data_IF_924035789898
#
_entry.id   IF_924035789898
#
_cell.length_a   1.000
_cell.length_b   1.000
_cell.length_c   1.000
_cell.angle_alpha   90.00
_cell.angle_beta   90.00
_cell.angle_gamma   90.00
#
_symmetry.space_group_name_H-M   'P 1'
#
loop_
_entity.id
_entity.type
_entity.pdbx_description
1 polymer ?
#
# COMPACT_ATOMS: atom_id res chain seq x y z
N UNK A 1 0.82 -5.33 23.75
CA UNK A 1 0.57 -4.05 23.09
C UNK A 1 -1.11 -4.81 22.64
N UNK A 2 -2.26 -3.86 22.41
CA UNK A 2 -3.16 -3.89 21.13
C UNK A 2 -2.64 -4.11 20.13
N UNK A 3 -3.27 -5.17 19.36
CA UNK A 3 -3.30 -5.02 18.12
C UNK A 3 -3.09 -3.77 17.17
N UNK A 4 -1.83 -3.71 16.13
CA UNK A 4 -2.13 -2.65 15.28
C UNK A 4 -2.99 -2.35 14.04
N UNK A 5 -3.64 -1.61 14.04
CA UNK A 5 -4.86 -1.86 12.88
C UNK A 5 -4.37 -1.12 11.61
N UNK A 6 -4.71 -1.73 10.44
CA UNK A 6 -4.16 -1.39 9.20
C UNK A 6 -5.29 -1.37 8.55
N UNK A 7 -5.64 -0.44 7.61
CA UNK A 7 -6.83 -0.13 6.81
C UNK A 7 -6.33 -0.45 5.58
N UNK A 8 -7.07 -1.66 5.55
CA UNK A 8 -7.08 -2.28 3.64
C UNK A 8 -8.17 -2.12 3.03
N UNK A 9 -9.25 -1.44 3.04
CA UNK A 9 -10.37 -0.36 2.69
C UNK A 9 -10.49 0.30 1.38
N UNK A 10 -9.95 -0.04 0.11
CA UNK A 10 -10.59 0.15 -1.53
C UNK A 10 -11.64 0.36 -2.01
N UNK A 11 -12.63 0.36 -1.03
CA UNK A 11 -13.75 0.18 -1.95
C UNK A 11 -14.51 1.49 -2.10
N UNK A 12 -13.88 2.67 -1.24
CA UNK A 12 -14.21 4.24 -2.04
C UNK A 12 -13.63 4.86 -3.63
N UNK A 13 -14.53 4.81 -4.49
CA UNK A 13 -13.63 5.44 -5.47
C UNK A 13 -12.91 6.54 -5.62
N UNK A 14 -13.48 7.32 -4.79
CA UNK A 14 -13.03 8.70 -4.16
C UNK A 14 -11.77 8.67 -3.10
N UNK A 15 -11.27 8.14 -2.46
CA UNK A 15 -10.66 7.91 -1.59
C UNK A 15 -9.80 6.36 -1.67
N UNK A 16 -9.29 5.85 -2.55
CA UNK A 16 -8.49 5.07 -3.02
C UNK A 16 -7.51 4.91 -2.24
N UNK A 17 -6.95 3.91 -1.58
CA UNK A 17 -5.59 3.61 -0.68
C UNK A 17 -4.55 2.64 -1.82
N UNK A 18 -4.97 2.14 -3.11
CA UNK A 18 -4.04 1.35 -4.00
C UNK A 18 -5.16 2.08 -5.41
N UNK A 19 -4.07 2.39 -5.96
CA UNK A 19 -4.54 3.56 -6.88
C UNK A 19 -3.05 3.00 -8.11
N UNK A 20 -4.15 2.45 -9.15
CA UNK A 20 -3.26 1.98 -10.52
C UNK A 20 -3.96 2.53 -11.57
N UNK A 21 -4.22 3.28 -11.83
CA UNK A 21 -4.67 3.96 -13.05
C UNK A 21 -3.74 4.34 -14.27
N UNK A 22 -2.62 4.30 -13.61
CA UNK A 22 -1.61 4.65 -14.78
C UNK A 22 -1.24 2.98 -15.61
N UNK A 23 -1.64 2.02 -15.32
CA UNK A 23 -1.55 0.37 -15.39
C UNK A 23 -2.83 0.03 -16.51
N UNK A 24 -3.67 1.53 -16.97
CA UNK A 24 -4.67 1.36 -18.09
C UNK A 24 -5.64 -0.04 -17.75
N UNK A 25 -6.25 -0.80 -18.89
CA UNK A 25 -6.99 -1.69 -18.59
C UNK A 25 -6.91 -2.59 -17.33
N UNK A 26 -6.06 -2.97 -16.63
CA UNK A 26 -5.59 -3.65 -15.84
C UNK A 26 -5.56 -2.98 -14.28
N UNK A 27 -5.73 -2.01 -14.41
CA UNK A 27 -5.65 -1.01 -13.48
C UNK A 27 -6.94 -1.91 -11.88
N UNK A 28 -7.96 -2.15 -11.89
CA UNK A 28 -8.82 -3.09 -11.43
C UNK A 28 -8.48 -4.24 -10.97
N UNK A 29 -7.37 -4.75 -11.58
CA UNK A 29 -7.09 -6.25 -11.76
C UNK A 29 -5.63 -5.77 -10.19
N UNK A 30 -4.88 -4.96 -10.63
CA UNK A 30 -3.69 -4.40 -9.65
C UNK A 30 -4.50 -4.20 -8.21
N UNK A 31 -5.05 -3.19 -8.55
CA UNK A 31 -5.82 -2.78 -7.37
C UNK A 31 -6.10 -3.65 -5.88
N UNK A 32 -6.54 -4.62 -6.27
CA UNK A 32 -7.25 -5.71 -6.06
C UNK A 32 -6.12 -6.91 -5.57
N UNK A 33 -5.05 -6.97 -6.63
CA UNK A 33 -3.89 -7.96 -6.25
C UNK A 33 -3.34 -6.97 -4.93
N UNK A 34 -2.81 -5.51 -5.06
CA UNK A 34 -2.57 -4.65 -4.11
C UNK A 34 -3.31 -5.34 -2.62
N UNK A 35 -4.55 -5.32 -2.71
CA UNK A 35 -5.27 -5.43 -1.20
C UNK A 35 -5.18 -6.52 -0.76
N UNK A 36 -4.99 -7.69 -2.32
CA UNK A 36 -4.96 -8.98 -1.51
C UNK A 36 -3.68 -9.59 -0.50
N UNK A 37 -2.34 -8.93 -1.07
CA UNK A 37 -1.05 -8.87 -0.42
C UNK A 37 -1.08 -8.39 0.47
N UNK A 38 -1.34 -7.15 0.47
CA UNK A 38 -1.57 -6.03 1.79
C UNK A 38 -2.17 -7.12 3.25
N UNK A 39 -3.52 -7.75 3.06
CA UNK A 39 -4.25 -8.01 4.19
C UNK A 39 -3.68 -9.57 4.00
N UNK A 40 -3.12 -10.14 3.33
CA UNK A 40 -2.28 -11.43 3.49
C UNK A 40 -1.55 -11.25 4.52
N UNK A 41 -0.16 -10.24 3.90
CA UNK A 41 0.73 -9.74 4.79
C UNK A 41 0.44 -9.62 6.58
N UNK A 42 -0.25 -8.51 6.30
CA UNK A 42 -0.69 -8.03 7.95
C UNK A 42 -1.38 -9.59 8.50
N UNK A 43 -1.96 -10.22 7.54
CA UNK A 43 -2.41 -11.11 8.69
C UNK A 43 -1.43 -12.24 9.21
N UNK A 44 -0.62 -12.49 8.67
CA UNK A 44 0.92 -13.12 9.01
C UNK A 44 1.63 -12.78 10.21
N UNK A 45 1.79 -11.12 10.16
CA UNK A 45 2.01 -10.58 11.32
C UNK A 45 1.61 -10.35 12.65
N UNK A 46 1.95 -10.95 13.96
CA UNK A 46 1.33 -11.35 14.90
C UNK A 46 0.84 -9.90 15.75
N UNK A 47 1.21 -8.74 15.42
CA UNK A 47 0.84 -7.80 15.98
C UNK A 47 0.28 -6.81 15.25
N UNK A 48 0.14 -7.09 13.75
CA UNK A 48 -1.11 -6.78 13.23
C UNK A 48 -2.50 -7.10 13.06
N UNK A 49 -3.57 -6.20 12.31
CA UNK A 49 -4.84 -6.96 12.24
C UNK A 49 -5.29 -5.79 10.81
N UNK A 50 -6.11 -6.47 10.15
CA UNK A 50 -6.87 -5.85 9.05
C UNK A 50 -8.24 -5.86 8.92
N UNK A 51 -8.65 -6.47 10.00
CA UNK A 51 -10.25 -7.00 10.24
C UNK A 51 -10.77 -5.18 10.92
N UNK A 52 -11.98 -5.17 10.40
CA UNK A 52 -12.70 -3.83 10.47
C UNK A 52 -13.26 -3.87 11.84
N UNK A 53 -13.66 -5.06 12.11
CA UNK A 53 -13.92 -5.57 14.08
C UNK A 53 -13.11 -4.93 14.91
N UNK A 54 -11.93 -4.81 14.85
CA UNK A 54 -10.58 -4.31 15.53
C UNK A 54 -10.47 -2.97 14.79
N UNK A 55 -11.15 -1.96 14.60
CA UNK A 55 -11.05 -0.66 14.43
C UNK A 55 -10.50 0.11 15.57
N UNK A 56 -9.05 0.68 15.32
CA UNK A 56 -8.87 1.38 16.86
C UNK A 56 -7.67 2.07 16.38
N UNK A 57 -6.58 3.09 16.63
CA UNK A 57 -5.68 3.50 15.77
C UNK A 57 -4.66 2.46 15.80
N UNK A 58 -4.52 3.20 14.08
CA UNK A 58 -3.40 2.26 13.24
C UNK A 58 -3.25 2.76 12.39
N UNK A 59 -2.86 2.43 11.10
CA UNK A 59 -1.97 2.96 9.75
C UNK A 59 -3.30 2.68 8.42
N UNK A 60 -3.00 3.31 7.50
CA UNK A 60 -3.17 2.79 5.87
C UNK A 60 -1.93 3.27 5.43
N UNK A 61 -1.38 1.55 4.57
CA UNK A 61 -0.30 1.63 3.45
C UNK A 61 -1.04 2.56 1.89
N UNK A 62 -0.56 3.51 2.02
CA UNK A 62 -1.05 3.85 0.60
C UNK A 62 -0.27 3.46 -0.57
N UNK A 63 -0.67 2.89 -1.64
CA UNK A 63 -0.04 2.61 -2.69
C UNK A 63 -0.32 2.63 -4.36
N UNK A 64 0.72 3.95 -4.44
CA UNK A 64 0.23 4.06 -5.90
C UNK A 64 0.99 4.12 -7.15
N UNK A 65 0.81 3.35 -8.06
CA UNK A 65 1.61 3.04 -9.74
C UNK A 65 1.64 4.39 -10.35
N UNK A 66 2.86 5.31 -9.61
CA UNK A 66 3.37 6.67 -10.22
C UNK A 66 3.85 6.79 -11.76
N UNK A 67 3.92 5.82 -12.24
CA UNK A 67 4.86 5.63 -13.72
C UNK A 67 4.69 4.12 -14.61
N UNK A 68 4.34 3.90 -15.91
CA UNK A 68 4.13 3.14 -16.38
C UNK A 68 5.49 3.53 -18.10
N UNK A 69 6.01 2.70 -18.23
CA UNK A 69 7.36 3.10 -19.32
C UNK A 69 7.58 1.71 -19.74
N UNK A 70 7.12 1.84 -21.36
CA UNK A 70 7.78 0.47 -22.34
C UNK A 70 8.87 0.53 -22.65
N UNK A 71 9.90 0.25 -22.95
CA UNK A 71 11.05 0.09 -24.00
C UNK A 71 11.41 -1.06 -24.02
N UNK A 72 11.97 -1.55 -25.27
CA UNK A 72 12.84 -2.47 -25.68
C UNK A 72 12.19 -4.13 -24.93
N UNK A 73 10.62 -3.95 -25.20
CA UNK A 73 9.73 -5.03 -24.61
C UNK A 73 9.76 -5.61 -23.36
N UNK A 74 10.39 -4.38 -22.67
CA UNK A 74 10.16 -4.44 -21.26
C UNK A 74 9.07 -3.19 -20.34
N UNK A 75 8.52 -3.65 -19.44
CA UNK A 75 7.56 -2.43 -19.30
C UNK A 75 8.28 -2.73 -17.45
N UNK A 76 8.29 -1.58 -17.17
CA UNK A 76 8.58 -0.88 -16.10
C UNK A 76 7.63 0.39 -15.16
N UNK A 77 6.96 -0.58 -13.98
CA UNK A 77 6.34 0.24 -13.51
C UNK A 77 6.98 0.83 -11.93
N UNK A 78 6.66 1.78 -11.61
CA UNK A 78 7.04 2.53 -10.66
C UNK A 78 6.42 3.02 -9.84
N UNK A 79 6.39 2.46 -8.22
CA UNK A 79 4.89 2.49 -7.24
C UNK A 79 5.54 3.06 -6.26
N UNK A 80 4.70 4.21 -5.43
CA UNK A 80 5.40 5.16 -4.54
C UNK A 80 4.15 4.82 -3.47
N UNK A 81 4.88 3.88 -2.35
CA UNK A 81 4.16 4.31 -1.28
C UNK A 81 4.39 5.16 0.23
N UNK A 82 3.00 5.42 0.92
CA UNK A 82 3.04 6.28 1.55
C UNK A 82 2.35 5.52 3.31
N UNK A 83 2.40 5.42 4.21
CA UNK A 83 2.26 5.32 5.53
C UNK A 83 1.59 6.30 5.86
N UNK A 84 0.62 6.14 6.35
CA UNK A 84 -0.63 7.64 7.12
C UNK A 84 -1.37 6.93 8.14
N UNK A 85 -1.33 7.44 9.52
CA UNK A 85 -2.07 7.27 10.89
C UNK A 85 -3.25 6.88 10.44
N UNK A 86 -4.33 6.50 11.21
CA UNK A 86 -5.10 5.94 11.33
C UNK A 86 -5.87 5.77 12.40
N UNK A 87 -7.42 6.36 12.60
CA UNK A 87 -8.10 7.19 11.47
C UNK A 87 -7.18 8.71 11.38
N UNK A 88 -7.57 9.20 10.42
CA UNK A 88 -6.63 10.40 9.94
C UNK A 88 -7.62 11.34 10.87
N UNK A 89 -6.51 12.14 11.72
CA UNK A 89 -7.11 13.37 12.58
C UNK A 89 -7.63 14.62 11.99
N UNK A 90 -8.17 14.24 11.42
CA UNK A 90 -9.15 15.75 11.34
C UNK A 90 -9.74 16.19 12.31
N UNK A 91 -8.72 16.97 13.16
CA UNK A 91 -9.29 17.79 13.95
C UNK A 91 -9.25 19.64 14.00
N UNK A 92 -10.28 20.10 13.85
CA UNK A 92 -9.84 21.84 13.23
C UNK A 92 -8.46 22.44 13.80
N UNK A 93 -7.75 22.32 13.41
CA UNK A 93 -6.29 23.03 12.94
C UNK A 93 -5.35 22.42 12.68
N UNK A 94 -5.36 20.96 12.72
CA UNK A 94 -4.42 20.35 12.25
C UNK A 94 -3.74 20.23 10.40
N UNK A 95 -3.38 21.29 10.33
CA UNK A 95 -2.38 20.95 8.81
C UNK A 95 -1.67 19.25 8.97
N UNK A 96 -2.32 19.02 7.71
CA UNK A 96 -1.12 17.29 7.59
C UNK A 96 -1.80 15.94 7.75
N UNK A 97 -2.34 15.38 6.96
CA UNK A 97 -2.49 13.96 7.61
C UNK A 97 -1.10 13.30 8.39
N UNK A 98 -0.70 13.14 9.13
CA UNK A 98 0.77 12.78 10.42
C UNK A 98 1.04 11.50 9.11
N UNK A 99 1.88 12.17 8.11
CA UNK A 99 2.84 10.97 8.04
C UNK A 99 3.52 10.48 8.61
N UNK A 100 3.86 9.13 8.68
CA UNK A 100 5.08 8.74 9.61
C UNK A 100 6.56 8.87 8.53
N UNK A 101 5.97 7.93 8.15
CA UNK A 101 7.20 7.89 6.47
C UNK A 101 7.15 7.04 5.56
N UNK A 102 7.52 8.34 4.31
CA UNK A 102 7.69 7.47 2.76
C UNK A 102 8.58 6.45 2.49
N UNK A 103 8.49 5.65 2.55
CA UNK A 103 10.19 4.62 1.66
C UNK A 103 11.11 5.62 0.87
N UNK A 104 12.10 6.05 1.14
CA UNK A 104 12.67 7.13 0.71
C UNK A 104 12.96 6.88 -0.75
N UNK A 105 12.73 6.10 -1.19
CA UNK A 105 13.18 5.61 -3.10
C UNK A 105 11.73 4.72 -3.13
N UNK A 106 10.92 5.09 -4.12
CA UNK A 106 10.29 4.53 -5.23
C UNK A 106 10.58 2.99 -5.39
N UNK A 107 9.69 2.12 -4.76
CA UNK A 107 10.47 0.87 -5.87
C UNK A 107 9.85 0.94 -7.25
N UNK A 108 10.78 0.21 -7.65
CA UNK A 108 10.32 -0.09 -9.18
C UNK A 108 10.50 -2.00 -9.60
N UNK A 109 9.37 -1.90 -10.70
CA UNK A 109 9.52 -3.01 -10.77
C UNK A 109 9.18 -3.74 -12.36
N UNK A 110 10.26 -4.11 -13.41
CA UNK A 110 10.42 -4.34 -14.78
C UNK A 110 9.89 -5.53 -14.86
N UNK A 111 8.92 -5.75 -15.72
CA UNK A 111 8.33 -7.24 -16.23
C UNK A 111 8.51 -7.33 -17.38
N UNK A 112 9.33 -8.37 -17.74
CA UNK A 112 9.57 -8.89 -19.38
C UNK A 112 8.44 -8.76 -20.46
N UNK A 113 7.36 -8.59 -21.43
CA UNK A 113 6.58 -8.86 -21.99
C UNK A 113 5.01 -7.51 -21.75
N UNK A 114 4.33 -8.42 -22.06
CA UNK A 114 2.82 -7.74 -22.32
C UNK A 114 1.94 -8.16 -21.46
N UNK A 115 1.87 -9.36 -20.90
CA UNK A 115 1.01 -9.94 -20.11
C UNK A 115 0.79 -9.75 -19.04
N UNK A 116 -0.96 -9.95 -18.48
CA UNK A 116 -1.62 -9.03 -17.29
C UNK A 116 -0.88 -10.01 -16.19
N UNK A 117 -0.44 -11.51 -16.17
CA UNK A 117 -0.49 -12.24 -15.17
C UNK A 117 1.19 -11.84 -14.64
N UNK A 118 1.87 -11.73 -15.85
CA UNK A 118 3.29 -11.31 -15.36
C UNK A 118 3.42 -9.84 -14.28
N UNK A 119 2.91 -8.96 -14.82
CA UNK A 119 2.05 -7.63 -14.23
C UNK A 119 2.12 -8.12 -12.69
N UNK A 120 0.92 -8.93 -12.49
CA UNK A 120 0.35 -8.95 -11.33
C UNK A 120 0.82 -9.69 -10.60
N UNK A 121 2.14 -11.00 -10.46
CA UNK A 121 3.39 -11.62 -10.26
C UNK A 121 4.22 -10.65 -9.58
N UNK A 122 4.07 -9.26 -10.42
CA UNK A 122 5.17 -8.52 -10.22
C UNK A 122 4.91 -7.25 -8.95
N UNK A 123 3.52 -7.04 -9.40
CA UNK A 123 2.57 -6.07 -8.21
C UNK A 123 2.61 -7.32 -6.82
N UNK A 124 2.85 -7.92 -7.00
CA UNK A 124 2.62 -8.97 -5.49
C UNK A 124 4.16 -8.83 -4.94
N UNK A 125 5.01 -9.03 -5.62
CA UNK A 125 6.51 -9.12 -5.19
C UNK A 125 6.49 -7.65 -4.48
N UNK A 126 6.47 -6.82 -5.72
CA UNK A 126 6.60 -5.04 -4.69
C UNK A 126 5.64 -4.86 -4.06
N UNK A 127 4.38 -5.15 -3.85
CA UNK A 127 3.83 -4.68 -3.12
C UNK A 127 3.90 -5.30 -1.30
N UNK A 128 4.27 -6.95 -1.36
CA UNK A 128 5.12 -7.72 -0.59
C UNK A 128 5.99 -6.77 0.41
N UNK A 129 7.15 -6.42 -0.43
CA UNK A 129 8.46 -5.88 -0.30
C UNK A 129 7.42 -4.62 0.25
N UNK A 130 7.14 -3.41 0.22
CA UNK A 130 6.20 -2.39 0.71
C UNK A 130 5.97 -3.29 2.01
N UNK A 131 5.17 -3.40 2.19
CA UNK A 131 4.35 -3.88 3.58
C UNK A 131 4.94 -4.44 4.39
N UNK A 132 5.93 -5.39 4.30
CA UNK A 132 7.35 -6.27 5.00
C UNK A 132 8.36 -4.99 5.50
N UNK A 133 8.25 -4.11 4.70
CA UNK A 133 8.97 -2.72 5.05
C UNK A 133 8.63 -1.65 5.69
N UNK A 134 6.83 -1.65 5.70
CA UNK A 134 6.13 -0.83 6.60
C UNK A 134 5.79 -1.30 7.96
N UNK A 135 6.01 -2.43 8.00
CA UNK A 135 5.06 -2.71 9.31
C UNK A 135 6.83 -2.65 10.88
N UNK A 136 7.82 -2.54 10.47
CA UNK A 136 8.51 -2.23 11.62
C UNK A 136 8.48 -0.31 11.79
N UNK A 137 8.42 -0.01 11.02
CA UNK A 137 7.88 1.54 11.00
C UNK A 137 6.68 1.81 11.46
N UNK A 138 5.69 1.05 11.24
CA UNK A 138 3.98 1.53 12.18
C UNK A 138 4.02 0.82 13.42
N UNK A 139 5.24 0.11 13.64
CA UNK A 139 5.32 0.15 15.31
C UNK A 139 6.38 0.97 16.01
N UNK A 140 7.43 1.17 15.44
CA UNK A 140 8.20 2.09 16.08
C UNK A 140 7.40 3.91 16.13
N UNK A 141 6.72 3.63 14.78
CA UNK A 141 5.16 4.91 15.47
C UNK A 141 4.60 4.89 16.46
N UNK A 142 3.51 3.37 16.30
CA UNK A 142 2.79 3.82 17.53
C UNK A 142 3.41 3.00 19.24
N UNK A 143 4.26 3.07 19.04
CA UNK A 143 5.28 3.16 20.78
C UNK A 143 5.14 4.83 20.86
N UNK A 144 5.32 5.67 20.50
CA UNK A 144 5.51 7.18 20.43
C UNK A 144 3.72 7.90 20.43
N UNK A 145 2.96 6.72 20.09
CA UNK A 145 1.31 7.39 20.14
C UNK A 145 0.32 6.98 21.01
#
# INVERSE_FOLDING_TARGET
MPKIFVNTDNSNPKAKIYEAGKVGKSAAAVEKKMQEVVTAVVGKAPDFVSDRSAVGKGYTIRIKVTKVETAGGQTTYTVHPEIVRFPSSSGKGGKGEEMVSTLTKDPTIGVQGHSEALLLEGIEAVTENIVTKSLPLMRMDMTKR
#
